data_IF_359349093343
#
_entry.id   IF_359349093343
#
_cell.length_a   1.000
_cell.length_b   1.000
_cell.length_c   1.000
_cell.angle_alpha   90.00
_cell.angle_beta   90.00
_cell.angle_gamma   90.00
#
_symmetry.space_group_name_H-M   'P 1'
#
loop_
_entity.id
_entity.type
_entity.pdbx_description
1 polymer ?
#
# COMPACT_ATOMS: atom_id res chain seq x y z
N UNK A 1 -67.03 14.03 11.08
CA UNK A 1 -67.95 13.22 10.84
C UNK A 1 -67.09 12.15 9.34
N UNK A 2 -66.95 11.09 9.83
CA UNK A 2 -66.98 10.30 8.69
C UNK A 2 -67.99 9.89 8.06
N UNK A 3 -67.97 8.88 6.76
CA UNK A 3 -68.18 7.58 6.77
C UNK A 3 -67.75 6.75 5.64
N UNK A 4 -66.58 5.62 5.61
CA UNK A 4 -66.99 4.41 4.37
C UNK A 4 -68.10 3.43 4.43
N UNK A 5 -68.92 2.65 3.92
CA UNK A 5 -68.23 1.68 3.07
C UNK A 5 -68.52 1.32 1.14
N UNK A 6 -67.21 0.08 1.08
CA UNK A 6 -67.61 -0.20 -0.01
C UNK A 6 -68.98 -0.98 0.03
N UNK A 7 -69.07 -1.96 -1.51
CA UNK A 7 -68.14 -3.04 -2.38
C UNK A 7 -68.90 -3.28 -3.89
N UNK A 8 -68.56 -4.03 -4.52
CA UNK A 8 -68.57 -5.22 -5.09
C UNK A 8 -68.15 -5.77 -6.10
N UNK A 9 -67.77 -7.34 -6.24
CA UNK A 9 -67.40 -8.29 -7.32
C UNK A 9 -68.29 -8.53 -8.16
N UNK A 10 -67.69 -9.00 -10.12
CA UNK A 10 -67.73 -9.72 -10.32
C UNK A 10 -66.78 -10.16 -11.49
N UNK A 11 -66.17 -11.36 -12.25
CA UNK A 11 -66.05 -12.21 -12.85
C UNK A 11 -67.27 -13.21 -13.76
N UNK A 12 -67.16 -13.73 -14.88
CA UNK A 12 -65.96 -13.44 -15.90
C UNK A 12 -67.16 -14.25 -17.52
N UNK A 13 -66.45 -14.47 -18.67
CA UNK A 13 -66.87 -14.91 -19.32
C UNK A 13 -65.86 -14.49 -20.57
N UNK A 14 -65.23 -16.33 -21.21
CA UNK A 14 -64.83 -17.16 -22.30
C UNK A 14 -65.26 -16.61 -23.65
N UNK A 15 -64.22 -16.86 -24.53
CA UNK A 15 -64.76 -17.67 -25.99
C UNK A 15 -63.42 -17.19 -26.93
N UNK A 16 -62.88 -18.86 -27.28
CA UNK A 16 -62.08 -19.02 -28.33
C UNK A 16 -63.13 -20.12 -28.94
N UNK A 17 -62.75 -20.23 -30.36
CA UNK A 17 -61.83 -20.41 -31.19
C UNK A 17 -62.46 -20.42 -32.87
N UNK A 18 -60.96 -20.59 -33.52
CA UNK A 18 -61.18 -21.40 -34.68
C UNK A 18 -60.11 -21.64 -35.57
N UNK A 19 -59.78 -23.10 -35.94
CA UNK A 19 -59.14 -24.02 -36.23
C UNK A 19 -58.44 -24.41 -37.80
N UNK A 20 -57.75 -24.82 -37.69
CA UNK A 20 -57.21 -26.14 -39.08
C UNK A 20 -55.61 -25.90 -39.63
N UNK A 21 -54.80 -27.06 -39.25
CA UNK A 21 -54.87 -28.37 -39.70
C UNK A 21 -54.05 -28.80 -41.18
N UNK A 22 -53.23 -29.19 -41.09
CA UNK A 22 -52.41 -30.87 -41.16
C UNK A 22 -51.90 -31.05 -42.21
N UNK A 23 -51.24 -32.29 -42.43
CA UNK A 23 -50.47 -32.99 -41.90
C UNK A 23 -49.00 -33.50 -42.10
N UNK A 24 -48.54 -34.91 -41.50
CA UNK A 24 -47.36 -35.49 -41.84
C UNK A 24 -46.49 -36.47 -42.57
N UNK A 25 -45.49 -37.10 -43.10
CA UNK A 25 -45.77 -38.23 -42.21
C UNK A 25 -44.22 -38.51 -41.72
N UNK A 26 -43.83 -39.83 -41.07
CA UNK A 26 -43.03 -40.70 -40.27
C UNK A 26 -41.87 -41.53 -41.30
N UNK A 27 -40.82 -41.58 -40.71
CA UNK A 27 -40.13 -43.32 -40.66
C UNK A 27 -39.26 -43.36 -39.85
N UNK A 28 -39.25 -44.21 -38.78
CA UNK A 28 -38.50 -45.28 -37.97
C UNK A 28 -37.43 -46.05 -38.96
N UNK A 29 -36.09 -46.44 -38.05
CA UNK A 29 -35.31 -47.01 -38.36
C UNK A 29 -34.45 -47.53 -37.07
N UNK A 30 -34.84 -48.89 -36.72
CA UNK A 30 -33.64 -48.87 -35.10
C UNK A 30 -32.76 -49.97 -35.69
N UNK A 31 -31.90 -49.86 -34.48
CA UNK A 31 -30.95 -50.82 -33.89
C UNK A 31 -29.56 -50.37 -33.87
N UNK A 32 -28.66 -50.07 -33.04
CA UNK A 32 -27.99 -51.23 -31.96
C UNK A 32 -27.52 -50.95 -30.26
N UNK A 33 -27.10 -51.45 -29.06
CA UNK A 33 -26.81 -50.81 -27.92
C UNK A 33 -25.46 -50.85 -28.48
N UNK A 34 -24.95 -50.01 -27.98
CA UNK A 34 -22.89 -50.03 -27.48
C UNK A 34 -22.64 -49.28 -26.04
N UNK A 35 -22.59 -49.83 -24.98
CA UNK A 35 -21.80 -49.32 -23.99
C UNK A 35 -20.79 -48.29 -23.19
N UNK A 36 -22.11 -47.81 -22.06
CA UNK A 36 -21.42 -46.76 -21.43
C UNK A 36 -20.00 -46.69 -20.75
N UNK A 37 -19.39 -46.16 -21.46
CA UNK A 37 -18.09 -45.66 -20.23
C UNK A 37 -17.76 -44.40 -19.61
N UNK A 38 -18.41 -43.98 -18.81
CA UNK A 38 -18.34 -42.96 -17.94
C UNK A 38 -16.67 -42.43 -18.26
N UNK A 39 -16.49 -41.69 -18.73
CA UNK A 39 -15.19 -40.68 -18.76
C UNK A 39 -15.25 -39.22 -18.39
N UNK A 40 -14.67 -40.02 -16.67
CA UNK A 40 -14.98 -38.36 -15.87
C UNK A 40 -13.56 -37.70 -16.75
N UNK A 41 -14.37 -36.14 -17.07
CA UNK A 41 -13.34 -35.42 -17.31
C UNK A 41 -12.63 -34.82 -16.12
N UNK A 42 -11.86 -34.51 -15.72
CA UNK A 42 -10.11 -34.57 -14.94
C UNK A 42 -10.32 -33.20 -15.54
N UNK A 43 -10.82 -31.84 -14.64
CA UNK A 43 -10.37 -31.16 -14.50
C UNK A 43 -8.40 -30.84 -14.70
N UNK A 44 -7.97 -30.74 -15.87
CA UNK A 44 -6.64 -30.12 -15.14
C UNK A 44 -6.30 -29.02 -14.58
N UNK A 45 -6.06 -28.92 -13.61
CA UNK A 45 -5.60 -28.03 -12.91
C UNK A 45 -3.51 -28.05 -13.38
N UNK A 46 -3.49 -27.11 -14.53
CA UNK A 46 -2.32 -27.33 -14.72
C UNK A 46 -1.42 -25.98 -13.95
N UNK A 47 -1.05 -26.29 -13.15
CA UNK A 47 -0.14 -25.93 -12.43
C UNK A 47 1.02 -25.57 -13.20
N UNK A 48 1.57 -24.42 -13.56
CA UNK A 48 2.72 -23.71 -13.62
C UNK A 48 3.84 -24.52 -13.58
N UNK A 49 4.28 -25.53 -14.04
CA UNK A 49 5.40 -26.43 -13.79
C UNK A 49 6.54 -25.81 -14.73
N UNK A 50 7.54 -25.27 -13.37
CA UNK A 50 9.20 -25.73 -13.98
C UNK A 50 9.88 -26.68 -14.17
N UNK A 51 10.90 -26.65 -15.26
CA UNK A 51 11.93 -27.42 -15.27
C UNK A 51 13.00 -27.26 -15.24
N UNK A 52 13.98 -27.45 -14.41
CA UNK A 52 15.21 -27.27 -14.41
C UNK A 52 16.15 -28.26 -15.22
N UNK A 53 17.41 -27.92 -15.97
CA UNK A 53 18.79 -28.86 -15.76
C UNK A 53 19.59 -28.46 -16.85
N UNK A 54 20.82 -27.76 -17.12
CA UNK A 54 21.99 -28.15 -16.47
C UNK A 54 23.37 -27.45 -17.03
N UNK A 55 23.88 -27.12 -16.82
CA UNK A 55 25.93 -27.21 -16.60
C UNK A 55 26.64 -25.75 -17.73
N UNK A 56 27.34 -25.50 -16.86
CA UNK A 56 28.69 -25.15 -17.05
C UNK A 56 29.31 -23.90 -18.12
N UNK A 57 30.28 -23.11 -17.72
CA UNK A 57 31.25 -22.86 -17.48
C UNK A 57 31.97 -21.32 -17.33
N UNK A 58 33.03 -21.03 -16.41
CA UNK A 58 32.70 -19.51 -15.95
C UNK A 58 33.94 -18.87 -16.77
N UNK A 59 34.10 -17.66 -17.12
CA UNK A 59 35.59 -16.71 -17.39
C UNK A 59 35.57 -15.72 -16.67
N UNK A 60 37.24 -15.86 -15.98
CA UNK A 60 37.33 -14.53 -14.59
C UNK A 60 37.86 -13.59 -15.84
N UNK A 61 37.99 -12.24 -14.91
CA UNK A 61 39.04 -11.23 -15.27
C UNK A 61 39.29 -10.02 -13.95
N UNK A 62 39.53 -10.53 -12.74
CA UNK A 62 41.17 -10.01 -12.93
C UNK A 62 41.42 -8.58 -12.89
N UNK A 63 41.96 -8.13 -11.42
CA UNK A 63 42.49 -7.08 -10.85
C UNK A 63 42.91 -5.84 -11.59
N UNK A 64 43.02 -4.20 -11.27
CA UNK A 64 44.14 -3.74 -11.37
C UNK A 64 43.83 -2.19 -10.09
N UNK A 65 44.46 -2.39 -8.95
CA UNK A 65 44.28 -1.48 -8.07
C UNK A 65 45.67 -0.24 -8.24
N UNK A 66 45.38 0.41 -7.66
CA UNK A 66 46.95 1.55 -6.51
C UNK A 66 46.99 2.90 -7.93
N UNK A 67 46.88 3.82 -6.40
CA UNK A 67 47.04 5.28 -6.66
C UNK A 67 47.05 6.25 -5.90
N UNK A 68 47.66 6.14 -4.62
CA UNK A 68 47.90 7.07 -3.56
C UNK A 68 48.33 8.03 -3.94
N UNK A 69 47.78 8.94 -3.07
CA UNK A 69 48.52 10.66 -2.83
C UNK A 69 48.47 11.14 -1.67
N UNK A 70 48.96 11.06 -0.52
CA UNK A 70 48.94 12.38 0.67
C UNK A 70 48.82 13.54 0.06
N UNK A 71 48.43 14.72 1.20
CA UNK A 71 49.15 15.92 1.28
C UNK A 71 48.32 16.63 2.41
N UNK A 72 49.36 16.98 3.31
CA UNK A 72 49.08 17.60 4.64
C UNK A 72 48.77 19.18 3.88
N UNK A 73 48.38 20.36 5.05
CA UNK A 73 48.39 21.63 4.42
C UNK A 73 47.09 22.24 5.72
N UNK A 74 47.71 22.55 6.58
CA UNK A 74 47.59 23.56 7.43
C UNK A 74 47.21 24.94 7.32
N UNK A 75 46.08 25.73 7.35
CA UNK A 75 46.47 27.35 7.78
C UNK A 75 45.11 27.67 8.38
N UNK A 76 45.20 28.40 9.13
CA UNK A 76 44.61 28.97 10.36
C UNK A 76 44.46 30.84 10.17
N UNK A 77 43.11 31.47 9.69
CA UNK A 77 43.19 32.71 9.76
C UNK A 77 41.71 33.13 10.24
N UNK A 78 41.74 33.75 11.15
CA UNK A 78 40.45 34.79 11.81
C UNK A 78 40.66 35.70 11.29
N UNK A 79 39.35 36.46 11.03
CA UNK A 79 39.26 37.81 11.90
C UNK A 79 37.29 37.92 11.76
N UNK A 80 37.45 38.68 12.19
CA UNK A 80 36.27 39.26 13.21
C UNK A 80 35.28 40.49 12.17
N UNK A 81 33.80 40.27 12.53
CA UNK A 81 32.64 40.83 12.18
C UNK A 81 31.72 41.34 13.77
N UNK A 82 31.87 41.82 14.54
CA UNK A 82 30.65 41.46 16.00
C UNK A 82 29.77 43.00 15.74
N UNK A 83 28.78 43.31 15.92
CA UNK A 83 28.01 43.77 16.76
C UNK A 83 26.49 43.73 16.57
N UNK A 84 25.73 43.32 17.69
CA UNK A 84 25.78 43.58 18.92
C UNK A 84 24.40 44.86 18.51
N UNK A 85 23.35 44.74 19.50
CA UNK A 85 23.29 43.80 20.50
C UNK A 85 21.82 43.39 20.45
N UNK A 86 21.43 43.21 21.85
CA UNK A 86 21.04 42.77 23.30
C UNK A 86 19.65 43.33 23.92
N UNK A 87 18.87 42.97 25.04
CA UNK A 87 17.93 42.56 25.35
C UNK A 87 17.76 41.21 26.05
N UNK A 88 18.72 41.42 27.33
CA UNK A 88 18.70 40.29 28.43
C UNK A 88 17.64 41.01 29.38
N UNK A 89 16.47 40.59 29.55
CA UNK A 89 15.38 40.50 30.77
C UNK A 89 15.49 39.75 31.76
N UNK A 90 16.23 39.45 32.78
CA UNK A 90 16.05 39.00 33.68
C UNK A 90 14.38 39.42 35.00
N UNK A 91 13.70 38.36 34.64
CA UNK A 91 12.78 38.40 35.88
C UNK A 91 12.86 36.82 37.04
N UNK A 92 13.41 36.89 37.60
CA UNK A 92 13.15 36.21 39.03
C UNK A 92 11.90 36.14 39.77
N UNK A 93 11.21 34.66 39.55
CA UNK A 93 10.36 34.75 40.15
C UNK A 93 9.02 35.05 39.77
N UNK A 94 8.06 34.14 38.80
CA UNK A 94 6.50 33.99 39.50
C UNK A 94 6.74 32.24 39.04
N UNK A 95 6.17 31.63 40.13
CA UNK A 95 5.55 30.61 39.92
C UNK A 95 4.99 29.51 38.79
N UNK A 96 5.66 28.54 38.23
CA UNK A 96 4.86 28.61 36.59
C UNK A 96 3.98 27.63 36.97
N UNK A 97 2.34 28.45 36.69
CA UNK A 97 1.16 27.81 36.57
C UNK A 97 1.30 26.59 35.58
N UNK A 98 1.61 25.20 36.64
CA UNK A 98 1.55 23.65 35.74
C UNK A 98 0.47 23.59 34.81
N UNK A 99 -0.54 25.25 33.91
CA UNK A 99 -2.07 25.04 33.29
C UNK A 99 -1.81 25.93 32.39
N UNK A 100 -0.58 26.50 31.76
CA UNK A 100 -0.46 26.88 30.23
C UNK A 100 -0.50 25.75 29.44
N UNK A 101 -1.50 26.03 28.05
CA UNK A 101 -1.91 24.56 27.36
C UNK A 101 -0.56 24.25 26.19
N UNK A 102 -0.01 23.53 25.68
CA UNK A 102 1.08 23.20 25.21
C UNK A 102 0.65 23.74 24.27
N UNK A 103 1.79 24.17 23.42
CA UNK A 103 1.77 24.51 21.91
C UNK A 103 0.96 23.47 20.84
N UNK A 104 -0.06 23.77 20.65
CA UNK A 104 -0.52 22.21 19.33
C UNK A 104 -0.40 22.77 18.58
N UNK A 105 0.04 21.51 17.47
CA UNK A 105 0.42 21.76 16.48
C UNK A 105 -0.42 21.95 15.15
N UNK A 106 -0.59 21.98 14.40
CA UNK A 106 -1.96 21.61 13.12
C UNK A 106 -3.11 20.29 13.36
N UNK A 107 -4.12 20.69 12.93
CA UNK A 107 -4.91 19.18 12.68
C UNK A 107 -4.28 18.41 11.91
N UNK A 108 -4.54 17.54 12.02
CA UNK A 108 -3.66 16.31 10.62
C UNK A 108 -4.81 16.00 9.83
N UNK A 109 -6.30 16.69 9.90
CA UNK A 109 -6.94 15.84 8.75
C UNK A 109 -7.20 14.26 8.43
N UNK A 110 -7.34 14.34 7.11
CA UNK A 110 -7.58 13.30 6.50
C UNK A 110 -5.92 12.79 6.68
N UNK A 111 -5.45 11.52 7.51
CA UNK A 111 -4.33 10.93 7.34
C UNK A 111 -4.08 10.05 6.38
N UNK A 112 -2.87 9.76 5.45
CA UNK A 112 -2.17 8.85 4.51
C UNK A 112 -1.19 7.94 5.58
N UNK A 113 -1.20 6.55 4.21
CA UNK A 113 -0.19 5.90 4.12
C UNK A 113 0.75 6.48 3.20
N UNK A 114 2.07 6.73 4.17
CA UNK A 114 3.11 6.72 3.00
C UNK A 114 4.04 5.77 3.42
N UNK A 115 4.24 4.98 2.17
CA UNK A 115 5.96 3.56 2.31
C UNK A 115 6.89 4.45 2.46
N UNK A 116 7.86 4.35 2.90
CA UNK A 116 8.68 4.53 3.52
C UNK A 116 10.08 2.98 3.16
N UNK A 117 11.01 3.01 2.33
CA UNK A 117 11.99 2.31 2.04
C UNK A 117 12.60 1.54 3.78
N UNK A 118 12.87 2.17 4.22
CA UNK A 118 13.35 2.20 5.53
C UNK A 118 12.24 1.82 6.84
N UNK A 119 10.89 1.82 6.61
CA UNK A 119 9.82 1.85 8.06
C UNK A 119 8.65 1.10 7.52
N UNK A 120 8.65 0.96 6.05
CA UNK A 120 7.48 0.41 5.62
C UNK A 120 6.45 1.42 5.62
N UNK A 121 5.08 1.58 5.81
CA UNK A 121 3.81 2.00 5.77
C UNK A 121 3.95 3.17 7.19
N UNK A 122 4.34 4.15 6.28
CA UNK A 122 4.59 5.51 7.78
C UNK A 122 2.95 6.64 7.57
N UNK A 123 2.10 6.02 9.08
CA UNK A 123 1.39 7.38 9.17
C UNK A 123 1.80 8.78 9.09
N UNK A 124 1.00 9.32 8.12
CA UNK A 124 1.43 11.02 8.27
C UNK A 124 0.03 11.46 7.88
N UNK A 125 0.12 12.98 8.16
CA UNK A 125 -0.95 13.48 8.10
C UNK A 125 -1.42 14.14 6.74
N UNK A 126 -2.43 15.43 6.41
CA UNK A 126 -2.74 15.80 5.25
C UNK A 126 -2.16 16.79 4.28
N UNK A 127 -0.73 16.49 5.32
CA UNK A 127 0.40 17.52 4.21
C UNK A 127 1.81 16.48 3.72
N UNK A 128 1.14 15.30 4.83
CA UNK A 128 1.95 14.51 4.13
C UNK A 128 3.42 14.34 5.20
N UNK A 129 3.01 15.21 6.44
CA UNK A 129 4.20 15.12 7.72
C UNK A 129 4.27 13.53 8.07
N UNK A 130 5.44 12.87 8.72
CA UNK A 130 4.77 11.82 9.36
C UNK A 130 4.63 11.80 10.61
N UNK A 131 4.20 11.08 11.48
CA UNK A 131 3.03 11.23 12.74
C UNK A 131 4.17 10.37 13.69
N UNK A 132 4.23 10.81 14.96
CA UNK A 132 5.18 9.61 15.79
C UNK A 132 4.81 9.32 16.79
N UNK A 133 5.00 8.19 17.70
CA UNK A 133 4.42 7.36 18.69
C UNK A 133 5.73 7.55 20.01
N UNK A 134 5.35 8.06 21.35
CA UNK A 134 7.16 7.85 21.95
C UNK A 134 6.77 6.55 22.91
N UNK A 135 7.70 5.95 23.14
CA UNK A 135 8.07 5.07 24.16
C UNK A 135 7.63 4.91 25.67
N UNK A 136 7.80 6.56 25.88
CA UNK A 136 7.14 6.45 27.45
C UNK A 136 5.70 7.10 27.37
N UNK A 137 4.71 6.83 26.46
CA UNK A 137 3.46 7.19 26.57
C UNK A 137 3.19 5.66 27.03
N UNK A 138 1.71 5.89 27.55
CA UNK A 138 0.47 4.43 27.38
C UNK A 138 -0.26 4.46 26.06
N UNK A 139 -0.48 2.96 25.67
CA UNK A 139 -2.11 3.05 24.47
C UNK A 139 -3.43 2.44 26.04
N UNK A 140 -3.03 2.19 26.70
CA UNK A 140 -4.22 2.04 27.80
C UNK A 140 -4.06 1.34 28.75
N UNK A 141 -4.46 2.70 29.65
CA UNK A 141 -5.45 4.08 29.30
C UNK A 141 -4.42 4.66 28.16
N UNK A 142 -4.79 5.56 27.18
CA UNK A 142 -4.01 6.17 26.42
C UNK A 142 -3.68 7.23 27.69
N UNK A 143 -2.25 7.87 27.41
CA UNK A 143 -1.65 9.13 28.45
C UNK A 143 0.04 9.16 27.50
N UNK A 144 0.26 10.75 27.48
CA UNK A 144 0.84 11.41 27.23
C UNK A 144 2.18 11.63 28.73
N UNK A 145 3.39 11.12 28.21
CA UNK A 145 4.19 11.47 29.03
C UNK A 145 4.77 12.53 28.36
N UNK A 146 5.03 13.04 27.00
CA UNK A 146 5.44 14.17 26.27
C UNK A 146 4.84 15.39 27.00
N UNK A 147 5.30 16.60 27.43
CA UNK A 147 4.86 18.32 27.75
C UNK A 147 5.80 18.83 27.92
N UNK A 148 5.64 20.30 27.85
CA UNK A 148 6.80 21.46 28.04
C UNK A 148 7.66 21.21 27.18
N UNK A 149 9.14 21.30 27.91
CA UNK A 149 10.02 21.31 26.52
C UNK A 149 10.06 20.12 25.54
N UNK A 150 9.16 19.38 25.68
CA UNK A 150 9.39 17.79 24.94
C UNK A 150 7.93 18.49 24.02
N UNK A 151 7.44 19.14 24.26
CA UNK A 151 6.05 19.13 23.40
C UNK A 151 6.52 19.95 22.41
N UNK A 152 7.33 21.42 22.72
CA UNK A 152 8.17 22.06 21.74
C UNK A 152 8.90 21.37 20.57
N UNK A 153 9.43 20.43 21.31
CA UNK A 153 10.51 19.26 20.05
C UNK A 153 9.04 18.55 19.26
N UNK A 154 8.42 17.60 20.07
CA UNK A 154 7.77 16.72 19.79
C UNK A 154 5.99 17.42 19.88
N UNK A 155 5.62 18.63 18.81
CA UNK A 155 3.94 19.36 18.96
C UNK A 155 3.09 17.51 19.07
N UNK A 156 2.28 17.88 19.82
CA UNK A 156 1.18 16.89 19.74
C UNK A 156 0.20 17.19 19.05
N UNK A 157 -0.59 16.41 18.58
CA UNK A 157 -1.15 16.35 16.86
C UNK A 157 -2.70 16.42 17.82
N UNK A 158 -3.36 17.73 17.23
CA UNK A 158 -4.86 17.87 18.00
C UNK A 158 -5.58 16.31 17.54
N UNK A 159 -6.59 16.05 18.20
CA UNK A 159 -7.89 15.01 18.14
C UNK A 159 -8.27 15.30 16.82
N UNK A 160 -9.01 16.38 16.81
CA UNK A 160 -9.92 17.98 15.93
C UNK A 160 -9.60 16.90 14.38
N UNK A 161 -10.63 16.64 13.59
CA UNK A 161 -10.92 16.40 12.37
C UNK A 161 -10.18 15.31 11.43
N UNK A 162 -9.32 14.41 12.37
CA UNK A 162 -8.91 13.38 11.74
C UNK A 162 -9.51 12.16 11.23
N UNK A 163 -9.40 12.12 10.43
CA UNK A 163 -9.83 10.55 9.39
C UNK A 163 -8.99 9.49 9.01
N UNK A 164 -9.39 8.34 9.70
CA UNK A 164 -8.68 7.41 9.00
C UNK A 164 -7.97 7.64 7.35
N UNK A 165 -7.02 7.21 7.39
CA UNK A 165 -6.28 7.06 5.96
C UNK A 165 -7.66 5.65 5.25
N UNK A 166 -7.61 5.42 3.91
CA UNK A 166 -7.46 3.91 3.12
C UNK A 166 -6.19 3.01 3.55
N UNK A 167 -6.53 1.87 4.16
CA UNK A 167 -5.69 0.96 4.83
C UNK A 167 -5.79 1.13 6.06
N UNK A 168 -6.11 2.01 6.87
CA UNK A 168 -6.56 2.38 8.40
C UNK A 168 -7.83 1.45 8.79
N UNK A 169 -8.01 1.19 9.74
CA UNK A 169 -9.10 1.03 10.62
C UNK A 169 -9.52 1.97 11.48
N UNK A 170 -10.79 2.62 11.19
CA UNK A 170 -11.16 3.73 11.91
C UNK A 170 -11.75 3.34 13.47
N UNK A 171 -11.55 2.52 13.69
CA UNK A 171 -11.68 2.20 14.99
C UNK A 171 -10.03 2.34 15.63
N UNK A 172 -9.16 2.31 14.98
CA UNK A 172 -7.60 2.48 15.66
C UNK A 172 -7.57 4.01 15.75
N UNK A 173 -8.25 4.92 15.26
CA UNK A 173 -8.16 6.43 15.97
C UNK A 173 -9.41 6.33 17.16
N UNK A 174 -8.50 7.69 18.14
CA UNK A 174 -9.09 7.84 19.30
C UNK A 174 -8.82 8.90 20.10
N UNK A 175 -8.74 9.63 20.92
CA UNK A 175 -8.18 10.71 21.48
C UNK A 175 -7.89 10.21 22.92
N UNK A 176 -6.83 11.49 23.48
CA UNK A 176 -6.49 11.61 25.00
C UNK A 176 -6.93 12.84 25.31
N UNK A 177 -7.36 12.97 26.48
CA UNK A 177 -6.92 14.31 27.45
C UNK A 177 -5.48 14.26 27.78
N UNK A 178 -5.10 15.43 27.77
CA UNK A 178 -3.76 15.80 28.04
C UNK A 178 -3.82 16.14 29.64
N UNK A 179 -2.83 16.30 30.38
CA UNK A 179 -3.01 17.15 31.57
C UNK A 179 -3.20 18.34 31.45
N UNK A 180 -2.78 19.24 30.30
CA UNK A 180 -3.36 20.34 30.32
C UNK A 180 -4.29 20.97 29.63
N UNK A 181 -5.36 19.83 29.58
CA UNK A 181 -6.79 19.92 29.28
C UNK A 181 -7.12 19.55 27.51
N UNK A 182 -5.94 19.83 26.78
CA UNK A 182 -6.25 19.63 25.56
C UNK A 182 -6.24 18.22 24.88
N UNK A 183 -7.05 18.07 23.97
CA UNK A 183 -7.48 16.87 23.05
C UNK A 183 -6.07 16.54 22.08
N UNK A 184 -5.77 15.15 22.31
CA UNK A 184 -4.02 14.80 21.20
C UNK A 184 -5.17 13.46 20.52
N UNK A 185 -4.77 13.15 18.99
CA UNK A 185 -4.94 12.40 18.30
C UNK A 185 -4.55 10.98 19.13
N UNK A 186 -5.06 10.01 19.24
CA UNK A 186 -4.37 8.82 18.90
C UNK A 186 -4.28 7.50 17.86
N UNK A 187 -3.59 6.76 17.83
CA UNK A 187 -3.49 5.83 16.55
C UNK A 187 -3.16 4.63 17.60
N UNK A 188 -4.12 3.21 17.77
CA UNK A 188 -3.94 1.93 18.32
C UNK A 188 -4.24 2.33 19.77
N UNK A 189 -4.42 3.83 20.74
CA UNK A 189 -4.44 3.77 21.37
C UNK A 189 -3.16 4.57 22.44
N UNK A 190 -2.02 5.07 21.21
CA UNK A 190 -1.02 5.74 21.70
C UNK A 190 -1.22 7.03 20.84
N UNK A 191 -0.69 7.84 21.95
CA UNK A 191 -0.60 9.50 21.52
C UNK A 191 0.37 10.01 20.30
N UNK A 192 -0.39 11.10 19.30
CA UNK A 192 0.18 11.22 18.29
C UNK A 192 0.86 12.71 18.20
N UNK A 193 2.53 12.59 17.41
CA UNK A 193 2.88 13.62 17.49
C UNK A 193 3.87 14.40 16.13
N UNK A 194 3.68 15.39 15.59
CA UNK A 194 4.92 15.71 14.82
C UNK A 194 6.22 15.96 15.44
N UNK A 195 7.84 16.24 14.56
CA UNK A 195 8.73 16.59 14.97
C UNK A 195 8.75 17.71 14.26
N UNK A 196 9.54 18.38 15.18
CA UNK A 196 9.87 19.85 14.75
C UNK A 196 11.00 20.02 13.90
N UNK A 197 11.93 19.37 13.24
CA UNK A 197 12.35 18.88 12.57
C UNK A 197 12.60 18.59 11.21
N UNK A 198 11.24 17.85 11.06
CA UNK A 198 10.91 17.56 10.22
C UNK A 198 10.43 18.85 9.00
N UNK A 199 10.37 19.21 7.95
CA UNK A 199 10.34 20.46 7.33
C UNK A 199 10.11 20.12 5.61
N UNK A 200 9.62 18.42 5.57
CA UNK A 200 9.08 18.39 4.50
C UNK A 200 8.70 17.71 4.41
N UNK A 201 7.41 17.32 3.35
CA UNK A 201 6.57 16.05 3.50
C UNK A 201 7.59 14.90 2.81
N UNK A 202 7.28 13.50 3.53
CA UNK A 202 8.34 12.70 3.20
C UNK A 202 9.22 12.31 4.36
N UNK A 203 9.72 13.88 4.87
CA UNK A 203 10.70 13.44 6.39
C UNK A 203 10.16 12.26 7.45
N UNK A 204 11.09 11.60 7.94
CA UNK A 204 10.86 10.85 8.77
C UNK A 204 12.41 10.82 9.85
N UNK A 205 12.82 12.20 10.07
CA UNK A 205 14.01 12.48 10.89
C UNK A 205 13.52 11.74 12.21
N UNK A 206 12.47 12.22 12.36
CA UNK A 206 11.69 11.86 13.99
C UNK A 206 12.02 10.75 14.70
N UNK A 207 11.91 9.41 13.74
CA UNK A 207 12.59 8.22 13.82
C UNK A 207 13.82 7.85 14.57
N UNK A 208 13.83 7.13 15.57
CA UNK A 208 14.92 6.68 16.41
C UNK A 208 15.59 7.87 16.93
N UNK A 209 15.14 8.70 16.73
CA UNK A 209 15.46 10.10 17.96
C UNK A 209 15.34 9.81 19.65
N UNK A 210 17.01 9.52 20.46
CA UNK A 210 16.49 9.19 21.79
C UNK A 210 16.62 7.76 22.10
N UNK A 211 16.21 6.82 20.53
CA UNK A 211 16.13 5.29 21.60
C UNK A 211 14.62 5.16 21.24
N UNK A 212 13.67 6.26 21.68
CA UNK A 212 12.19 6.34 22.03
C UNK A 212 10.96 7.04 21.41
N UNK A 213 11.36 7.24 20.09
CA UNK A 213 10.79 7.75 19.15
C UNK A 213 10.47 6.67 18.10
N UNK A 214 9.31 7.05 17.22
CA UNK A 214 9.30 6.02 16.30
C UNK A 214 8.36 6.66 15.36
N UNK A 215 8.34 6.79 14.22
CA UNK A 215 7.50 7.04 13.37
C UNK A 215 6.06 5.69 13.40
N UNK A 216 4.66 6.00 13.06
CA UNK A 216 3.58 5.31 13.23
C UNK A 216 3.70 4.05 12.26
N UNK A 217 3.31 3.17 12.29
CA UNK A 217 2.56 2.09 11.43
C UNK A 217 1.16 1.96 11.14
N UNK A 218 0.21 1.63 10.24
CA UNK A 218 -1.29 1.89 10.38
C UNK A 218 -1.62 1.59 11.10
N UNK A 219 -1.58 0.25 12.05
CA UNK A 219 -1.71 -0.05 13.31
C UNK A 219 -1.99 0.70 14.32
N UNK A 220 -1.30 1.47 14.33
CA UNK A 220 -0.42 2.24 15.94
C UNK A 220 0.77 1.74 16.52
N UNK A 221 1.19 0.72 15.91
CA UNK A 221 2.58 0.08 16.11
C UNK A 221 3.66 0.86 15.79
N UNK A 222 4.68 1.33 16.02
CA UNK A 222 5.99 1.23 15.84
C UNK A 222 6.75 0.89 13.71
N UNK A 223 6.24 2.23 13.26
CA UNK A 223 6.76 1.94 12.06
C UNK A 223 8.17 0.89 11.78
N UNK A 224 8.23 0.30 11.27
CA UNK A 224 9.79 -0.77 11.05
C UNK A 224 9.56 -1.36 9.94
N UNK A 225 10.54 -1.34 8.89
CA UNK A 225 10.30 -1.99 7.97
C UNK A 225 10.25 -3.63 8.04
N UNK A 226 8.90 -3.72 7.92
CA UNK A 226 8.37 -5.25 7.95
C UNK A 226 9.67 -6.37 7.22
N UNK A 227 9.33 -7.82 7.90
CA UNK A 227 10.02 -8.19 6.72
C UNK A 227 9.49 -8.36 5.53
N UNK A 228 10.19 -7.29 4.54
CA UNK A 228 9.50 -7.45 3.25
C UNK A 228 9.28 -8.03 2.64
N UNK A 229 8.10 -8.14 2.55
CA UNK A 229 6.49 -9.24 1.84
C UNK A 229 7.34 -8.97 0.08
N UNK A 230 8.02 -9.79 -0.27
CA UNK A 230 8.19 -9.91 -1.74
C UNK A 230 7.32 -9.45 -2.59
N UNK A 231 5.53 -9.62 -2.47
CA UNK A 231 4.66 -9.36 -2.97
C UNK A 231 3.73 -8.82 -1.64
N UNK A 232 2.91 -7.80 -1.82
CA UNK A 232 2.11 -7.56 -0.62
C UNK A 232 0.91 -6.90 -1.08
N UNK A 233 -0.23 -7.02 -0.33
CA UNK A 233 -1.74 -5.98 -1.00
C UNK A 233 -1.68 -4.73 -0.39
N UNK A 234 -1.45 -4.05 -1.13
CA UNK A 234 -1.56 -2.30 -0.78
C UNK A 234 -3.12 -2.08 -0.74
N UNK A 235 -3.79 -1.05 -0.07
CA UNK A 235 -5.42 -0.44 -0.18
C UNK A 235 -5.13 0.91 -0.80
N UNK A 236 -4.89 1.70 -2.01
CA UNK A 236 -4.99 2.42 -3.05
C UNK A 236 -6.47 3.40 -2.86
N UNK A 237 -6.17 4.12 -2.62
CA UNK A 237 -7.46 5.53 -2.21
C UNK A 237 -7.92 5.38 -3.87
N UNK A 238 -7.58 5.49 -4.99
CA UNK A 238 -8.17 5.51 -5.99
C UNK A 238 -8.29 4.23 -6.55
N UNK A 239 -7.65 3.17 -7.08
CA UNK A 239 -8.08 1.90 -7.03
C UNK A 239 -8.85 0.55 -6.29
N UNK A 240 -8.53 0.77 -4.95
CA UNK A 240 -8.76 -0.18 -4.41
C UNK A 240 -7.62 -1.60 -3.67
N UNK A 241 -7.49 -2.23 -3.19
CA UNK A 241 -6.44 -3.47 -3.44
C UNK A 241 -6.49 -3.77 -4.69
N UNK A 242 -4.83 -3.52 -4.72
CA UNK A 242 -4.09 -3.94 -5.55
C UNK A 242 -2.49 -4.19 -4.78
N UNK A 243 -1.46 -5.33 -5.64
CA UNK A 243 -0.07 -5.77 -5.14
C UNK A 243 0.61 -4.43 -5.22
N UNK A 244 1.69 -5.19 -4.27
CA UNK A 244 3.17 -4.00 -4.85
C UNK A 244 3.72 -4.68 -4.44
N UNK A 245 4.81 -4.55 -4.66
CA UNK A 245 6.40 -5.48 -4.27
C UNK A 245 6.91 -5.29 -3.09
N UNK A 246 8.25 -5.94 -3.18
CA UNK A 246 8.94 -5.44 -1.33
C UNK A 246 9.26 -4.05 -1.05
N UNK A 247 9.55 -3.16 -2.29
CA UNK A 247 10.14 -2.27 -2.21
C UNK A 247 8.20 -1.23 -2.16
N UNK A 248 7.84 -1.64 -2.12
CA UNK A 248 5.97 -0.94 -2.09
C UNK A 248 5.67 -0.36 -3.31
N UNK A 249 6.21 -0.67 -4.82
CA UNK A 249 6.11 -0.55 -5.81
C UNK A 249 4.95 -0.79 -6.28
N UNK A 250 3.67 -0.29 -6.92
CA UNK A 250 2.52 -0.99 -7.50
C UNK A 250 2.91 -1.58 -8.51
N UNK A 251 2.56 -2.93 -8.83
CA UNK A 251 2.74 -4.29 -9.94
C UNK A 251 1.50 -4.23 -10.81
N UNK A 252 2.00 -3.79 -11.79
CA UNK A 252 1.40 -3.71 -13.29
C UNK A 252 1.46 -5.20 -14.11
N UNK A 253 0.22 -5.37 -14.99
CA UNK A 253 0.95 -6.25 -16.18
C UNK A 253 0.56 -5.54 -17.54
N UNK A 254 1.26 -6.21 -18.35
CA UNK A 254 0.82 -5.20 -19.65
C UNK A 254 -0.05 -6.77 -20.83
N UNK A 255 -1.31 -5.59 -21.03
CA UNK A 255 -2.32 -6.20 -22.10
C UNK A 255 -1.44 -6.74 -23.66
N UNK A 256 -0.42 -6.67 -23.86
CA UNK A 256 0.80 -7.04 -24.77
C UNK A 256 0.91 -7.87 -24.41
N UNK A 257 1.66 -9.02 -23.36
CA UNK A 257 2.08 -9.96 -22.84
C UNK A 257 0.80 -11.00 -22.98
N UNK A 258 1.40 -12.25 -22.68
CA UNK A 258 0.45 -13.09 -22.57
C UNK A 258 -0.04 -14.39 -21.60
N UNK A 259 -0.53 -14.58 -20.84
CA UNK A 259 -0.43 -15.82 -19.94
C UNK A 259 -0.03 -17.02 -20.34
N UNK A 260 -0.55 -18.01 -20.99
CA UNK A 260 -0.01 -19.08 -21.23
C UNK A 260 -0.19 -19.31 -23.34
N UNK A 261 0.87 -19.98 -23.69
CA UNK A 261 2.39 -19.76 -23.05
C UNK A 261 2.79 -18.22 -23.22
N UNK A 262 3.45 -18.04 -21.54
CA UNK A 262 3.95 -16.57 -21.76
C UNK A 262 4.46 -16.18 -22.28
N UNK A 263 4.18 -15.17 -23.30
CA UNK A 263 4.97 -14.22 -23.55
C UNK A 263 5.36 -13.15 -23.50
N UNK A 264 6.14 -12.13 -23.84
CA UNK A 264 7.10 -10.95 -23.39
C UNK A 264 7.03 -10.45 -24.55
N UNK A 265 6.24 -9.07 -24.22
CA UNK A 265 5.91 -8.18 -25.86
C UNK A 265 7.12 -6.98 -25.01
N UNK A 266 7.26 -6.89 -23.26
CA UNK A 266 8.07 -5.60 -23.07
C UNK A 266 9.42 -6.56 -22.62
N UNK A 267 10.35 -6.10 -23.64
CA UNK A 267 11.73 -6.48 -24.12
C UNK A 267 12.76 -5.25 -24.17
N UNK A 268 13.81 -5.00 -24.45
CA UNK A 268 14.48 -4.23 -24.87
C UNK A 268 14.41 -2.95 -24.16
N UNK A 269 14.43 -1.87 -24.87
CA UNK A 269 13.99 -0.26 -24.13
C UNK A 269 13.22 -0.11 -23.35
N UNK A 270 11.60 -1.00 -23.66
CA UNK A 270 10.90 -1.16 -22.84
C UNK A 270 10.82 -1.38 -21.85
N UNK A 271 12.05 -1.97 -21.14
CA UNK A 271 12.61 -2.32 -19.97
C UNK A 271 13.46 -1.50 -19.06
N UNK A 272 13.77 -0.15 -19.83
CA UNK A 272 14.38 1.04 -19.14
C UNK A 272 13.29 1.55 -18.71
N UNK A 273 12.11 1.37 -18.91
CA UNK A 273 10.79 2.74 -18.35
C UNK A 273 9.85 1.35 -17.09
N UNK A 274 9.82 -0.05 -17.88
CA UNK A 274 8.96 -0.83 -17.35
C UNK A 274 9.67 -1.70 -16.70
N UNK A 275 10.05 -2.05 -15.76
CA UNK A 275 10.85 -3.17 -14.93
C UNK A 275 10.74 -4.22 -14.34
N UNK A 276 11.00 -5.15 -14.87
CA UNK A 276 10.40 -6.88 -14.16
C UNK A 276 10.61 -7.14 -12.85
N UNK A 277 9.57 -7.63 -12.28
CA UNK A 277 9.57 -7.71 -10.72
C UNK A 277 10.37 -9.11 -10.64
N UNK A 278 11.28 -8.62 -9.99
CA UNK A 278 12.18 -10.33 -9.77
C UNK A 278 10.89 -11.48 -8.87
N UNK A 279 11.73 -12.59 -8.89
CA UNK A 279 10.92 -13.73 -8.39
C UNK A 279 10.50 -13.37 -6.67
N UNK A 280 9.60 -14.17 -6.01
CA UNK A 280 8.58 -13.89 -4.92
C UNK A 280 9.17 -15.12 -4.39
N UNK A 281 9.30 -14.79 -3.14
CA UNK A 281 9.33 -15.90 -2.14
C UNK A 281 7.65 -16.11 -1.57
N UNK A 282 7.06 -17.49 -1.61
CA UNK A 282 5.70 -17.67 -1.50
C UNK A 282 5.32 -17.95 0.26
N UNK A 283 6.78 -17.93 0.74
CA UNK A 283 6.39 -17.60 2.52
C UNK A 283 6.77 -16.31 2.80
N UNK A 284 6.88 -15.06 2.03
CA UNK A 284 6.61 -13.82 1.89
C UNK A 284 5.79 -13.00 1.28
N UNK A 285 4.61 -13.30 1.43
CA UNK A 285 3.75 -13.06 0.50
C UNK A 285 2.61 -12.79 1.41
N UNK A 286 2.27 -11.44 1.74
CA UNK A 286 0.85 -10.71 2.44
C UNK A 286 -0.26 -10.27 1.92
N UNK A 287 -1.27 -10.92 2.09
CA UNK A 287 -2.91 -10.97 1.27
C UNK A 287 -2.84 -11.92 0.00
N UNK A 288 -1.45 -12.22 -0.80
CA UNK A 288 -1.61 -12.69 -1.85
C UNK A 288 -2.02 -14.06 -1.84
N UNK A 289 -2.96 -15.18 -2.48
CA UNK A 289 -3.04 -16.58 -2.88
C UNK A 289 -1.72 -16.98 -3.33
N UNK A 290 -0.78 -17.57 -2.62
CA UNK A 290 0.19 -18.16 -3.21
C UNK A 290 0.64 -19.06 -4.67
N UNK A 291 -1.07 -19.69 -4.78
CA UNK A 291 -1.20 -20.49 -6.34
C UNK A 291 -1.01 -19.63 -6.94
N UNK A 292 -1.15 -18.59 -7.11
CA UNK A 292 -1.22 -17.16 -7.88
C UNK A 292 0.38 -16.82 -8.50
N UNK A 293 1.26 -17.29 -7.73
CA UNK A 293 2.56 -17.02 -7.86
C UNK A 293 3.61 -18.10 -8.32
N UNK A 294 3.86 -17.61 -9.66
CA UNK A 294 5.10 -18.25 -9.98
C UNK A 294 6.28 -17.63 -10.75
N UNK A 295 7.39 -18.10 -11.17
CA UNK A 295 8.36 -17.47 -11.71
C UNK A 295 8.40 -18.11 -13.37
N UNK A 296 8.74 -17.04 -14.26
CA UNK A 296 8.88 -17.42 -15.58
C UNK A 296 10.37 -17.07 -15.94
N UNK A 297 10.54 -17.90 -16.56
CA UNK A 297 12.13 -17.28 -17.46
C UNK A 297 12.25 -16.77 -18.25
N UNK A 298 12.50 -15.57 -18.77
CA UNK A 298 13.09 -14.06 -19.19
C UNK A 298 13.46 -15.27 -21.30
N UNK A 299 13.60 -14.72 -22.49
CA UNK A 299 14.18 -14.74 -23.46
C UNK A 299 15.80 -14.48 -23.26
N UNK A 300 16.19 -13.68 -22.35
CA UNK A 300 17.73 -13.52 -21.95
C UNK A 300 18.04 -14.10 -21.02
N UNK A 301 17.44 -15.27 -19.98
CA UNK A 301 17.66 -16.04 -19.04
C UNK A 301 17.70 -15.39 -17.73
N UNK A 302 17.06 -13.92 -17.79
CA UNK A 302 16.63 -13.94 -16.15
C UNK A 302 15.19 -14.21 -15.58
N UNK A 303 15.36 -14.36 -14.14
CA UNK A 303 14.13 -15.26 -14.02
C UNK A 303 12.68 -13.62 -13.49
N UNK A 304 11.50 -13.56 -13.91
CA UNK A 304 10.42 -12.91 -13.20
C UNK A 304 9.59 -13.84 -12.60
N UNK A 305 8.96 -12.60 -11.80
CA UNK A 305 7.62 -13.07 -11.53
C UNK A 305 6.48 -12.87 -12.29
N UNK A 306 6.05 -14.34 -12.08
CA UNK A 306 4.32 -13.85 -12.79
C UNK A 306 3.55 -14.34 -11.78
N UNK A 307 2.21 -13.16 -11.83
CA UNK A 307 1.00 -13.17 -11.11
C UNK A 307 -0.18 -14.08 -12.30
N UNK A 308 -0.77 -15.06 -11.40
CA UNK A 308 -2.08 -15.70 -12.42
C UNK A 308 -1.97 -16.03 -13.53
N UNK A 309 -0.32 -16.16 -13.76
CA UNK A 309 0.10 -16.88 -14.99
C UNK A 309 0.57 -15.50 -16.03
N UNK A 310 0.80 -14.14 -15.40
CA UNK A 310 0.67 -13.14 -16.38
C UNK A 310 2.28 -12.57 -16.12
N UNK A 311 3.35 -12.22 -16.87
CA UNK A 311 4.62 -11.73 -16.94
C UNK A 311 4.08 -10.30 -15.74
N UNK A 312 4.82 -9.50 -14.82
CA UNK A 312 4.70 -8.65 -13.51
C UNK A 312 5.40 -7.62 -13.44
N UNK A 313 5.29 -6.11 -13.93
CA UNK A 313 6.60 -5.14 -13.61
C UNK A 313 6.13 -4.29 -12.76
N UNK A 314 7.05 -2.97 -12.57
CA UNK A 314 6.77 -1.88 -11.94
C UNK A 314 7.40 -0.79 -12.56
N UNK A 315 7.26 -0.10 -12.34
CA UNK A 315 6.91 1.41 -13.40
C UNK A 315 7.92 2.37 -12.83
N UNK A 316 8.62 2.95 -14.03
CA UNK A 316 10.01 4.15 -13.05
C UNK A 316 8.98 4.70 -13.03
N UNK A 317 8.18 5.50 -13.16
CA UNK A 317 7.69 7.02 -13.01
C UNK A 317 6.88 6.67 -11.90
N UNK A 318 6.99 5.51 -10.73
CA UNK A 318 6.34 5.21 -9.79
C UNK A 318 7.63 6.06 -8.89
N UNK A 319 7.63 6.79 -7.76
CA UNK A 319 8.58 7.45 -7.43
C UNK A 319 8.24 7.03 -5.52
N UNK A 320 6.70 7.16 -5.64
CA UNK A 320 6.66 6.81 -3.91
C UNK A 320 6.03 5.58 -4.23
N UNK A 321 6.16 4.62 -2.71
CA UNK A 321 5.96 3.48 -2.80
C UNK A 321 3.69 3.91 -2.43
N UNK A 322 3.48 2.68 -3.70
CA UNK A 322 1.66 3.24 -3.77
C UNK A 322 1.42 4.27 -4.58
N UNK A 323 2.60 4.88 -4.90
CA UNK A 323 2.24 5.19 -6.64
C UNK A 323 1.73 4.75 -7.72
N UNK A 324 0.47 4.77 -8.29
CA UNK A 324 -0.34 4.42 -9.58
C UNK A 324 0.08 5.05 -11.16
N UNK A 325 1.11 5.63 -11.03
CA UNK A 325 1.42 6.08 -12.74
C UNK A 325 1.45 5.53 -13.36
N UNK A 326 2.06 3.87 -13.61
CA UNK A 326 1.31 3.56 -14.58
C UNK A 326 0.49 2.73 -15.21
N UNK A 327 -0.75 3.24 -14.24
CA UNK A 327 -2.33 2.61 -14.52
C UNK A 327 -2.79 2.92 -15.70
N UNK A 328 -3.22 2.74 -16.87
CA UNK A 328 -3.64 2.80 -18.04
C UNK A 328 -2.68 3.51 -19.00
N UNK A 329 -1.33 3.48 -18.83
CA UNK A 329 -0.61 4.26 -19.66
C UNK A 329 -0.49 3.53 -21.16
N UNK A 330 -0.35 4.56 -21.91
CA UNK A 330 -0.37 3.65 -23.40
C UNK A 330 -1.68 2.47 -23.73
N UNK A 331 -2.68 2.74 -22.68
CA UNK A 331 -4.34 1.56 -22.52
C UNK A 331 -3.52 0.36 -22.55
N UNK A 332 -2.71 -0.12 -21.83
CA UNK A 332 -1.86 -1.30 -21.90
C UNK A 332 -1.26 -1.25 -20.80
N UNK A 333 -1.45 -1.02 -20.26
CA UNK A 333 -0.57 -0.91 -18.73
C UNK A 333 -1.83 -0.82 -17.39
N UNK A 334 -1.94 -1.85 -16.54
CA UNK A 334 -2.77 -2.14 -15.59
C UNK A 334 -2.04 -2.64 -14.18
N UNK A 335 -2.88 -2.28 -13.38
CA UNK A 335 -2.78 -2.75 -11.23
C UNK A 335 -2.95 -3.79 -11.15
N UNK A 336 -2.26 -4.77 -11.03
CA UNK A 336 -2.53 -6.12 -10.55
C UNK A 336 -3.70 -5.99 -8.88
N UNK A 337 -4.78 -6.25 -9.42
CA UNK A 337 -5.33 -6.85 -8.20
C UNK A 337 -5.11 -8.20 -6.81
N UNK A 338 -5.75 -8.14 -5.73
CA UNK A 338 -5.14 -9.56 -5.36
C UNK A 338 -5.24 -11.13 -5.47
N UNK A 339 -6.21 -10.81 -6.82
CA UNK A 339 -6.75 -11.88 -7.44
C UNK A 339 -6.31 -11.87 -8.65
N UNK A 340 -4.66 -11.38 -8.90
CA UNK A 340 -4.28 -11.41 -10.44
C UNK A 340 -4.89 -10.78 -11.15
N UNK A 341 -5.94 -10.15 -11.19
CA UNK A 341 -6.92 -9.54 -12.17
C UNK A 341 -6.05 -8.40 -12.49
N UNK A 342 -6.34 -7.26 -13.67
CA UNK A 342 -6.14 -6.24 -13.84
C UNK A 342 -7.22 -5.39 -13.42
N UNK A 343 -7.05 -4.31 -13.08
CA UNK A 343 -7.79 -3.56 -12.55
C UNK A 343 -8.39 -2.24 -13.38
N UNK A 344 -9.48 -2.30 -13.99
CA UNK A 344 -9.37 -1.53 -15.09
C UNK A 344 -10.58 -0.10 -14.62
N UNK A 345 -11.07 -0.68 -13.62
CA UNK A 345 -11.97 0.48 -13.05
C UNK A 345 -11.70 1.15 -11.72
N UNK A 346 -11.64 2.59 -10.95
CA UNK A 346 -11.65 2.49 -10.37
C UNK A 346 -12.30 2.04 -8.71
N UNK A 347 -12.01 1.88 -7.52
CA UNK A 347 -13.01 1.29 -6.23
C UNK A 347 -14.25 2.27 -6.63
N UNK A 348 -15.06 1.46 -6.74
CA UNK A 348 -16.60 2.32 -6.21
C UNK A 348 -16.55 2.25 -4.71
N UNK A 349 -16.30 3.56 -4.15
CA UNK A 349 -16.65 4.09 -3.21
C UNK A 349 -17.55 3.73 -2.18
#
# INVERSE_FOLDING_TARGET
>A
MSPQPHPHTNHPHTDRPHTDAHPHPNTQRRHALLAITAAAVMALTTACGSGDRTNAAPVANDKVQAGSGSGYGDDSGADKGQAGGDGYGDSYGSKGDSNRPAAQGAPARTLALRQSPELGPVVTDSKGMALYRFDKDTAKPPNSACSGACAATWPPVPADDATAASGMAASALGSVTRADGTKQLTIGGWPAYRYAKDTAPGDTKGHGVGGTWSAFAPDGKKATAGPAADVSVFDQPKLGKLLVDKEGRTVYRFNKDSAWPMRFACNGACLDTWKPVGPADKGKLEGVPEKLISTVTRPDGSKQLAVDCWPVYTFSGDQQPGDVNGQGKMGSWFAVSPEGKKITSPATG
#
